data_IF_293873038105
#
_entry.id   IF_293873038105
#
_cell.length_a   1.000
_cell.length_b   1.000
_cell.length_c   1.000
_cell.angle_alpha   90.00
_cell.angle_beta   90.00
_cell.angle_gamma   90.00
#
_symmetry.space_group_name_H-M   'P 1'
#
loop_
_entity.id
_entity.type
_entity.pdbx_description
1 polymer ?
#
# COMPACT_ATOMS: atom_id res chain seq x y z
N UNK A 1 4.27 -17.87 -11.84
CA UNK A 1 3.48 -16.91 -12.05
C UNK A 1 1.80 -16.69 -12.45
N UNK A 2 1.17 -15.86 -12.33
CA UNK A 2 -0.40 -15.79 -12.97
C UNK A 2 -0.18 -15.76 -14.25
N UNK A 3 -1.01 -16.34 -15.24
CA UNK A 3 -1.00 -16.43 -17.02
C UNK A 3 -1.62 -15.27 -17.08
N UNK A 4 -2.13 -14.34 -16.47
CA UNK A 4 -3.47 -13.44 -16.89
C UNK A 4 -3.44 -12.17 -16.34
N UNK A 5 -3.65 -10.93 -16.35
CA UNK A 5 -3.21 -9.63 -15.35
C UNK A 5 -4.53 -9.58 -15.37
N UNK A 6 -5.62 -10.39 -15.74
CA UNK A 6 -7.26 -10.13 -14.88
C UNK A 6 -7.59 -11.28 -14.01
N UNK A 7 -8.04 -10.61 -12.88
CA UNK A 7 -9.21 -11.41 -12.21
C UNK A 7 -10.76 -10.86 -12.09
N UNK A 8 -11.68 -11.89 -12.16
CA UNK A 8 -12.83 -11.68 -11.74
C UNK A 8 -13.32 -11.67 -9.93
N UNK A 9 -13.88 -10.56 -9.78
CA UNK A 9 -14.23 -10.43 -8.07
C UNK A 9 -16.21 -10.32 -8.29
N UNK A 10 -16.86 -11.13 -7.82
CA UNK A 10 -18.06 -11.09 -7.62
C UNK A 10 -18.48 -11.61 -9.09
N UNK A 11 -19.21 -10.92 -9.90
CA UNK A 11 -19.53 -10.59 -10.89
C UNK A 11 -18.45 -9.61 -12.28
N UNK A 12 -17.66 -8.94 -11.52
CA UNK A 12 -17.09 -7.81 -12.52
C UNK A 12 -15.83 -8.65 -12.59
N UNK A 13 -15.13 -8.15 -13.98
CA UNK A 13 -13.71 -8.54 -14.04
C UNK A 13 -12.73 -6.93 -13.78
N UNK A 14 -11.62 -7.58 -13.43
CA UNK A 14 -10.72 -6.51 -13.24
C UNK A 14 -9.43 -7.07 -13.71
N UNK A 15 -8.54 -5.51 -14.63
CA UNK A 15 -7.34 -6.07 -14.80
C UNK A 15 -6.11 -5.07 -13.92
N UNK A 16 -5.42 -5.77 -13.88
CA UNK A 16 -3.71 -5.26 -13.03
C UNK A 16 -3.31 -3.96 -13.87
N UNK A 17 -3.04 -3.18 -13.82
CA UNK A 17 -2.69 -2.12 -14.97
C UNK A 17 -1.71 -1.41 -14.05
N UNK A 18 -0.30 -1.30 -14.78
CA UNK A 18 0.82 -0.32 -14.33
C UNK A 18 0.60 0.87 -15.02
N UNK A 19 0.01 1.88 -13.95
CA UNK A 19 -0.48 3.25 -14.99
C UNK A 19 0.87 4.07 -14.47
N UNK A 20 1.64 4.83 -15.46
CA UNK A 20 2.65 5.52 -15.72
C UNK A 20 2.30 7.13 -14.97
N UNK A 21 3.52 7.25 -14.42
CA UNK A 21 3.27 8.99 -13.87
C UNK A 21 4.17 9.28 -13.97
N UNK A 22 3.80 10.91 -13.90
CA UNK A 22 4.39 11.41 -14.32
C UNK A 22 6.44 11.96 -13.57
N UNK A 23 6.33 11.02 -12.48
CA UNK A 23 7.37 10.99 -12.03
C UNK A 23 8.19 9.91 -12.66
N UNK A 24 7.64 9.43 -13.97
CA UNK A 24 8.28 8.23 -14.54
C UNK A 24 8.08 6.88 -13.91
N UNK A 25 7.49 6.79 -13.04
CA UNK A 25 7.27 5.51 -11.92
C UNK A 25 6.04 4.75 -12.35
N UNK A 26 5.72 3.71 -11.68
CA UNK A 26 4.27 2.90 -12.09
C UNK A 26 3.18 2.82 -10.94
N UNK A 27 1.90 3.09 -11.04
CA UNK A 27 1.36 2.43 -9.85
C UNK A 27 0.46 1.14 -10.40
N UNK A 28 0.62 0.28 -9.58
CA UNK A 28 -0.54 -0.54 -9.56
C UNK A 28 -1.91 -0.83 -8.64
N UNK A 29 -2.87 -0.65 -9.72
CA UNK A 29 -4.03 -0.05 -10.13
C UNK A 29 -4.94 -1.39 -10.73
N UNK A 30 -6.34 -2.13 -9.97
CA UNK A 30 -7.20 -2.80 -10.47
C UNK A 30 -8.26 -1.40 -11.28
N UNK A 31 -8.43 -1.72 -12.58
CA UNK A 31 -8.94 -0.96 -13.46
C UNK A 31 -10.40 -2.05 -13.42
N UNK A 32 -11.82 -1.78 -13.60
CA UNK A 32 -12.59 -2.52 -14.05
C UNK A 32 -12.56 -2.83 -15.13
N UNK A 33 -12.65 -3.87 -15.96
CA UNK A 33 -12.60 -4.03 -17.46
C UNK A 33 -13.54 -5.29 -17.72
N UNK A 34 -14.10 -4.21 -18.97
CA UNK A 34 -15.44 -5.49 -19.84
C UNK A 34 -15.39 -6.81 -19.91
N UNK A 35 -16.00 -7.72 -19.88
CA UNK A 35 -15.70 -9.08 -20.22
C UNK A 35 -15.79 -9.19 -21.61
N UNK A 36 -16.43 -8.34 -22.82
CA UNK A 36 -16.59 -8.84 -23.87
C UNK A 36 -15.36 -8.24 -24.52
N UNK A 37 -14.76 -7.00 -23.73
CA UNK A 37 -13.64 -6.78 -24.24
C UNK A 37 -12.64 -7.69 -24.45
N UNK A 38 -12.36 -8.43 -22.78
CA UNK A 38 -11.35 -9.92 -22.90
C UNK A 38 -11.50 -10.74 -23.91
N UNK A 39 -12.94 -11.01 -24.00
CA UNK A 39 -13.18 -12.06 -25.31
C UNK A 39 -12.73 -11.82 -26.61
N UNK A 40 -12.61 -10.68 -26.97
CA UNK A 40 -12.39 -10.31 -28.43
C UNK A 40 -11.31 -9.85 -28.53
N UNK A 41 -10.08 -9.79 -27.30
CA UNK A 41 -8.59 -9.31 -27.09
C UNK A 41 -8.12 -10.95 -27.10
N UNK A 42 -8.71 -11.55 -26.31
CA UNK A 42 -7.70 -12.83 -26.39
C UNK A 42 -8.58 -14.15 -26.63
N UNK A 43 -9.86 -14.38 -27.12
CA UNK A 43 -10.79 -15.61 -27.20
C UNK A 43 -11.64 -15.45 -26.06
N UNK A 44 -12.78 -16.41 -26.27
CA UNK A 44 -13.80 -17.11 -25.29
C UNK A 44 -13.33 -17.34 -24.45
N UNK A 45 -11.98 -18.38 -24.43
CA UNK A 45 -11.78 -19.41 -23.36
C UNK A 45 -10.74 -18.83 -22.42
N UNK A 46 -10.51 -17.94 -22.99
CA UNK A 46 -9.18 -16.89 -21.97
C UNK A 46 -9.99 -16.56 -20.50
N UNK A 47 -11.56 -16.38 -20.40
CA UNK A 47 -12.32 -16.54 -19.28
C UNK A 47 -12.09 -17.41 -18.16
N UNK A 48 -11.98 -18.80 -18.85
CA UNK A 48 -11.91 -19.95 -17.45
C UNK A 48 -10.43 -19.81 -16.88
N UNK A 49 -9.37 -18.80 -17.39
CA UNK A 49 -8.04 -19.23 -17.06
C UNK A 49 -8.19 -17.76 -15.90
N UNK A 50 -9.10 -16.87 -15.94
CA UNK A 50 -8.94 -15.88 -15.11
C UNK A 50 -9.65 -16.07 -13.56
N UNK A 51 -8.55 -15.94 -12.47
CA UNK A 51 -8.68 -16.64 -11.50
C UNK A 51 -10.30 -15.58 -10.59
N UNK A 52 -10.89 -16.14 -9.84
CA UNK A 52 -12.33 -15.91 -9.37
C UNK A 52 -11.99 -16.30 -7.96
N UNK A 53 -12.42 -14.64 -7.21
CA UNK A 53 -12.87 -14.41 -6.03
C UNK A 53 -13.95 -13.94 -5.70
N UNK A 54 -14.68 -13.86 -4.48
CA UNK A 54 -15.91 -13.72 -4.17
C UNK A 54 -16.02 -12.16 -3.56
N UNK A 55 -15.19 -11.96 -3.54
CA UNK A 55 -15.05 -10.35 -2.53
C UNK A 55 -13.79 -9.81 -2.88
N UNK A 56 -13.70 -8.73 -2.94
CA UNK A 56 -12.43 -7.88 -2.11
C UNK A 56 -12.12 -7.70 -0.66
N UNK A 57 -11.07 -8.38 0.28
CA UNK A 57 -10.91 -8.02 1.36
C UNK A 57 -9.48 -7.37 1.84
N UNK A 58 -8.94 -6.64 2.83
CA UNK A 58 -8.25 -6.16 3.37
C UNK A 58 -7.46 -6.77 4.68
N UNK A 59 -6.47 -7.43 4.71
CA UNK A 59 -5.42 -8.41 5.83
C UNK A 59 -4.50 -7.92 5.76
N UNK A 60 -3.93 -6.86 5.84
CA UNK A 60 -2.97 -6.00 6.32
C UNK A 60 -1.64 -7.51 7.07
N UNK A 61 -0.46 -7.88 6.01
CA UNK A 61 0.61 -8.32 6.55
C UNK A 61 1.86 -8.10 5.83
N UNK A 62 2.87 -7.68 6.38
CA UNK A 62 4.12 -7.20 5.63
C UNK A 62 5.10 -8.31 5.50
N UNK A 63 5.12 -9.25 6.47
CA UNK A 63 5.99 -10.66 6.42
C UNK A 63 5.16 -11.68 5.60
N UNK A 64 4.01 -11.87 5.87
CA UNK A 64 3.26 -13.50 5.31
C UNK A 64 2.08 -12.43 4.46
N UNK A 65 2.69 -11.71 3.72
CA UNK A 65 1.57 -11.28 2.72
C UNK A 65 0.91 -12.52 2.16
N UNK A 66 -0.49 -12.66 2.03
CA UNK A 66 -1.26 -13.61 1.34
C UNK A 66 -2.22 -12.64 -0.03
N UNK A 67 -1.65 -13.08 -1.36
CA UNK A 67 -2.69 -11.90 -2.57
C UNK A 67 -4.45 -12.57 -2.11
N UNK A 68 -4.71 -14.05 -1.79
CA UNK A 68 -5.52 -14.50 -1.69
C UNK A 68 -5.74 -15.10 0.18
N UNK A 69 -6.85 -14.83 0.19
CA UNK A 69 -7.26 -15.48 1.32
C UNK A 69 -8.89 -15.99 1.56
N UNK A 70 -9.31 -16.80 1.83
CA UNK A 70 -10.31 -17.89 1.76
C UNK A 70 -11.48 -17.54 0.67
N UNK A 71 -10.86 -17.39 -0.62
CA UNK A 71 -11.27 -17.24 -1.79
C UNK A 71 -12.24 -15.45 -1.75
N UNK A 72 -11.00 -14.37 -1.32
CA UNK A 72 -11.36 -13.27 -1.38
C UNK A 72 -9.81 -12.86 -1.70
N UNK A 73 -9.84 -11.90 -2.85
CA UNK A 73 -8.61 -10.84 -3.45
C UNK A 73 -8.39 -10.27 -2.23
N UNK A 74 -7.06 -10.44 -1.21
CA UNK A 74 -6.75 -9.07 -0.80
C UNK A 74 -6.08 -8.01 -1.47
N UNK A 75 -6.63 -6.89 -0.85
CA UNK A 75 -6.39 -5.48 -1.64
C UNK A 75 -5.02 -4.85 -0.88
N UNK A 76 -4.48 -5.08 0.01
CA UNK A 76 -3.77 -5.00 1.01
C UNK A 76 -2.23 -5.45 -0.52
N UNK A 77 -0.95 -4.25 -0.09
CA UNK A 77 -0.02 -4.78 -0.91
C UNK A 77 1.10 -5.12 -0.25
N UNK A 78 2.23 -5.80 -1.10
CA UNK A 78 3.18 -6.10 -0.71
C UNK A 78 4.30 -5.23 -1.16
N UNK A 79 4.86 -5.17 0.31
CA UNK A 79 6.13 -4.55 0.39
C UNK A 79 7.25 -4.94 -0.92
N UNK A 80 7.42 -3.88 -1.70
CA UNK A 80 8.32 -3.94 -2.33
C UNK A 80 9.76 -4.49 -2.02
N UNK A 81 10.55 -4.44 -0.89
CA UNK A 81 11.42 -4.08 -0.19
C UNK A 81 11.31 -4.90 1.15
N UNK A 82 12.37 -5.96 0.83
CA UNK A 82 12.45 -6.65 2.30
C UNK A 82 14.09 -6.26 3.24
N UNK A 83 13.46 -5.95 4.36
CA UNK A 83 14.61 -6.02 5.31
C UNK A 83 15.77 -6.84 5.27
N UNK A 84 17.36 -5.97 5.03
CA UNK A 84 18.62 -7.14 4.58
C UNK A 84 19.49 -6.52 6.20
N UNK A 85 20.46 -7.36 6.08
CA UNK A 85 21.05 -6.94 6.58
C UNK A 85 22.54 -5.54 6.14
N UNK A 86 22.65 -4.75 7.28
CA UNK A 86 23.54 -3.60 6.88
C UNK A 86 23.70 -2.35 7.74
N UNK A 87 24.18 -1.56 7.26
CA UNK A 87 24.03 -0.37 8.13
C UNK A 87 22.72 0.59 8.15
N UNK A 88 22.88 1.09 9.51
CA UNK A 88 21.25 1.54 9.37
C UNK A 88 21.77 3.17 10.56
N UNK A 89 23.00 3.66 10.71
CA UNK A 89 23.32 4.76 11.03
C UNK A 89 22.88 6.10 10.96
N UNK A 90 22.18 5.99 9.72
CA UNK A 90 21.92 7.48 9.16
C UNK A 90 20.39 7.63 9.63
N UNK A 91 19.77 6.53 9.27
CA UNK A 91 18.36 6.16 9.19
C UNK A 91 18.04 6.19 11.19
N UNK A 92 19.07 6.00 12.17
CA UNK A 92 19.06 6.34 13.52
C UNK A 92 19.14 7.43 14.15
N UNK A 93 20.10 7.91 13.23
CA UNK A 93 20.60 9.73 13.41
C UNK A 93 19.29 10.47 13.22
N UNK A 94 18.86 9.91 11.94
CA UNK A 94 17.46 10.80 11.60
C UNK A 94 16.10 10.54 12.30
N UNK A 95 15.85 9.60 12.85
CA UNK A 95 15.05 9.18 13.37
C UNK A 95 15.10 9.72 15.11
N UNK A 96 16.41 10.02 15.45
CA UNK A 96 16.56 10.88 16.56
C UNK A 96 16.26 12.31 16.65
N UNK A 97 16.65 12.71 15.19
CA UNK A 97 16.04 13.94 15.33
C UNK A 97 14.91 14.40 14.89
N UNK A 98 13.85 13.45 14.62
CA UNK A 98 12.35 13.47 14.30
C UNK A 98 11.53 13.56 15.79
N UNK A 99 12.21 12.23 16.40
CA UNK A 99 11.41 11.75 17.79
C UNK A 99 12.37 12.35 19.23
N UNK A 100 13.58 12.77 18.76
CA UNK A 100 14.20 13.82 19.58
C UNK A 100 14.15 13.39 21.29
N UNK A 101 13.38 13.59 22.12
CA UNK A 101 13.49 13.01 23.56
C UNK A 101 12.59 11.69 23.54
N UNK A 102 11.82 11.43 22.60
CA UNK A 102 11.21 10.45 22.52
C UNK A 102 11.42 9.37 21.90
N UNK A 103 12.85 8.96 21.26
CA UNK A 103 13.30 8.43 20.23
C UNK A 103 13.02 6.85 20.31
N UNK A 104 13.18 6.28 21.55
CA UNK A 104 12.92 4.54 22.04
C UNK A 104 11.16 4.96 21.64
N UNK A 105 10.33 5.28 21.90
CA UNK A 105 9.40 5.25 21.56
C UNK A 105 8.78 5.46 20.45
N UNK A 106 9.73 6.25 19.64
CA UNK A 106 9.55 5.90 18.09
C UNK A 106 9.71 5.12 17.55
N UNK A 107 10.88 4.09 17.52
CA UNK A 107 11.65 3.01 17.37
C UNK A 107 9.91 1.97 17.54
N UNK A 108 9.81 2.12 18.33
CA UNK A 108 8.81 0.59 18.76
C UNK A 108 7.55 0.71 18.17
N UNK A 109 7.27 2.27 18.14
CA UNK A 109 5.75 2.79 17.24
C UNK A 109 6.54 2.11 15.44
N UNK A 110 7.64 2.56 15.12
CA UNK A 110 7.93 1.84 13.98
C UNK A 110 7.69 0.68 13.51
N UNK A 111 8.62 -0.01 14.46
CA UNK A 111 8.68 -1.65 14.78
C UNK A 111 7.33 -2.16 14.51
N UNK A 112 6.56 -1.78 15.47
CA UNK A 112 5.07 -1.75 15.77
C UNK A 112 4.04 -1.68 14.24
N UNK A 113 4.17 -0.82 13.71
CA UNK A 113 3.64 -0.45 12.34
C UNK A 113 4.13 -1.74 11.08
N UNK A 114 5.05 -1.86 11.19
CA UNK A 114 6.12 -3.27 10.26
C UNK A 114 5.50 -4.18 10.84
N UNK A 115 5.77 -4.72 11.94
CA UNK A 115 5.42 -6.49 12.54
C UNK A 115 4.12 -6.72 12.25
N UNK A 116 3.37 -5.94 13.01
CA UNK A 116 2.05 -5.82 13.76
C UNK A 116 0.81 -4.44 13.23
N UNK A 117 1.28 -4.53 11.44
CA UNK A 117 0.28 -3.61 11.09
C UNK A 117 -1.28 -3.56 11.31
N UNK A 118 -1.91 -4.55 12.00
CA UNK A 118 -2.99 -4.88 12.74
C UNK A 118 -3.26 -4.36 13.80
N UNK A 119 -2.01 -3.94 14.39
CA UNK A 119 -2.26 -2.73 15.93
C UNK A 119 -2.27 -1.68 15.98
N UNK A 120 -3.72 -1.14 16.92
CA UNK A 120 -4.02 0.24 17.15
C UNK A 120 -2.99 0.68 17.84
N UNK A 121 -2.69 1.78 16.84
CA UNK A 121 -1.43 2.69 17.48
C UNK A 121 -1.98 4.22 17.87
N UNK A 122 -1.43 5.23 18.46
CA UNK A 122 -2.09 6.40 18.71
C UNK A 122 -1.25 7.17 17.53
N UNK A 123 -2.06 8.06 16.95
CA UNK A 123 -1.86 9.18 15.33
C UNK A 123 -0.89 9.88 16.04
N UNK A 124 0.27 9.36 15.09
CA UNK A 124 1.90 10.39 15.24
C UNK A 124 1.66 12.03 14.99
N UNK A 125 1.60 12.56 15.81
CA UNK A 125 1.16 14.04 15.44
C UNK A 125 2.97 15.07 15.36
N UNK A 126 3.46 15.15 14.39
CA UNK A 126 4.68 15.78 14.52
C UNK A 126 4.77 17.46 14.31
N UNK A 127 5.00 18.16 15.52
CA UNK A 127 4.54 19.28 15.50
C UNK A 127 5.93 20.42 15.19
N UNK A 128 6.27 21.29 14.69
CA UNK A 128 7.37 22.35 15.35
C UNK A 128 6.85 23.55 15.18
N UNK A 129 7.54 24.66 15.96
CA UNK A 129 7.71 25.60 16.00
C UNK A 129 8.35 26.64 14.40
N UNK A 130 9.54 25.56 14.22
CA UNK A 130 10.25 26.34 13.26
C UNK A 130 9.44 25.48 12.11
N UNK A 131 10.46 25.86 10.84
CA UNK A 131 9.99 25.80 9.23
C UNK A 131 11.14 24.64 9.09
N UNK A 132 10.80 23.97 8.62
CA UNK A 132 11.99 22.65 7.60
C UNK A 132 12.64 21.79 8.26
N UNK A 133 11.96 21.60 8.82
CA UNK A 133 12.04 20.14 10.43
C UNK A 133 12.34 18.73 9.79
N UNK A 134 12.24 18.82 8.93
CA UNK A 134 12.26 17.33 8.32
C UNK A 134 11.19 16.35 8.38
N UNK A 135 10.01 17.07 8.72
CA UNK A 135 8.47 16.33 8.83
C UNK A 135 8.30 15.68 7.33
N UNK A 136 8.28 16.37 6.25
CA UNK A 136 7.98 15.65 4.40
C UNK A 136 9.32 14.73 4.11
N UNK A 137 10.68 14.75 4.83
CA UNK A 137 11.54 14.00 4.41
C UNK A 137 11.39 12.72 5.21
N UNK A 138 10.74 12.74 6.42
CA UNK A 138 9.84 11.65 7.46
C UNK A 138 8.75 10.81 6.52
N UNK A 139 7.34 11.21 5.94
CA UNK A 139 6.62 11.19 5.81
C UNK A 139 7.39 10.27 4.01
N UNK A 140 8.15 10.89 3.08
CA UNK A 140 9.10 10.27 2.32
C UNK A 140 9.71 9.05 2.86
N UNK A 141 10.47 9.39 3.95
CA UNK A 141 11.36 7.89 4.44
C UNK A 141 9.97 6.49 4.92
N UNK A 142 8.88 6.98 4.97
CA UNK A 142 7.87 6.03 5.33
C UNK A 142 7.20 5.64 4.12
N UNK A 143 7.24 6.69 3.42
CA UNK A 143 6.59 6.14 1.77
C UNK A 143 7.73 5.21 1.31
N UNK A 144 8.79 5.40 1.22
CA UNK A 144 9.81 4.19 0.91
C UNK A 144 9.64 3.31 1.43
N UNK A 145 9.28 2.88 2.89
CA UNK A 145 9.46 1.38 3.59
C UNK A 145 7.82 0.74 2.98
N UNK A 146 6.69 1.46 3.43
CA UNK A 146 5.34 1.36 3.46
C UNK A 146 4.86 1.35 2.17
N UNK A 147 5.39 1.61 0.92
CA UNK A 147 5.25 2.37 -0.59
C UNK A 147 3.67 1.99 -0.67
N UNK A 148 2.86 1.43 -1.19
CA UNK A 148 1.54 1.34 -1.77
C UNK A 148 0.79 1.13 -0.48
N UNK A 149 1.11 1.05 1.04
CA UNK A 149 0.18 1.03 2.03
C UNK A 149 0.42 2.56 2.79
N UNK A 150 0.89 2.87 2.27
CA UNK A 150 0.94 4.04 2.94
C UNK A 150 0.62 5.40 1.62
N UNK A 151 -0.31 6.83 2.45
CA UNK A 151 -1.26 7.25 1.21
C UNK A 151 -0.85 8.92 1.86
N UNK A 152 -0.60 9.91 0.82
CA UNK A 152 -0.68 11.32 1.16
C UNK A 152 -2.19 12.27 1.18
N UNK A 153 -2.67 12.18 1.98
CA UNK A 153 -3.57 13.07 2.23
C UNK A 153 -3.66 14.59 2.82
N UNK A 154 -3.94 15.38 1.86
CA UNK A 154 -4.59 16.71 2.10
C UNK A 154 -6.00 17.08 2.58
N UNK A 155 -6.41 18.25 2.92
CA UNK A 155 -7.07 18.80 3.13
C UNK A 155 -8.21 18.96 2.09
N UNK A 156 -7.87 18.73 0.83
CA UNK A 156 -9.36 18.50 -0.44
C UNK A 156 -9.41 17.08 -0.47
N UNK A 157 -8.25 15.92 0.09
CA UNK A 157 -8.71 14.37 -0.27
C UNK A 157 -9.99 14.25 0.71
N UNK A 158 -10.40 14.96 1.69
CA UNK A 158 -11.29 14.81 2.75
C UNK A 158 -13.09 15.40 2.18
N UNK A 159 -12.87 15.98 0.88
CA UNK A 159 -13.72 16.44 0.58
C UNK A 159 -14.31 15.74 -0.52
N UNK A 160 -14.04 14.53 -0.80
CA UNK A 160 -13.96 13.92 -1.48
C UNK A 160 -15.06 12.48 -1.27
N UNK A 161 -16.37 12.21 -1.92
CA UNK A 161 -17.11 10.75 -1.24
C UNK A 161 -16.49 9.74 -1.87
N UNK A 162 -15.73 9.77 -2.22
CA UNK A 162 -14.87 8.39 -2.67
C UNK A 162 -14.09 8.36 -1.89
N UNK A 163 -13.94 7.46 -0.58
CA UNK A 163 -12.85 7.51 0.65
C UNK A 163 -12.17 5.98 0.37
N UNK A 164 -12.73 5.21 -0.57
CA UNK A 164 -12.25 3.89 -0.50
C UNK A 164 -10.95 3.66 -0.82
N UNK A 165 -10.07 4.55 -1.38
CA UNK A 165 -8.58 4.44 -2.07
C UNK A 165 -8.03 4.61 -0.75
N UNK A 166 -8.20 4.83 0.21
CA UNK A 166 -7.49 5.23 1.75
C UNK A 166 -7.45 4.63 2.83
N UNK A 167 -9.07 4.18 2.85
CA UNK A 167 -9.60 2.93 3.98
C UNK A 167 -9.13 1.54 3.88
N UNK A 168 -8.59 1.49 2.75
CA UNK A 168 -7.28 0.10 3.15
C UNK A 168 -5.90 0.37 3.06
N UNK A 169 -5.22 1.61 3.46
CA UNK A 169 -4.01 1.58 3.58
C UNK A 169 -3.90 1.54 5.33
N UNK A 170 -2.42 1.41 5.50
CA UNK A 170 -1.47 1.50 6.92
C UNK A 170 -1.87 2.76 7.58
N UNK A 171 -1.19 4.01 6.61
CA UNK A 171 -0.67 5.47 6.87
C UNK A 171 -1.39 5.88 6.28
#
# INVERSE_FOLDING_TARGET
>A
MKDTPYIRVGTAYYKLVHAPTIAGHFNEVLVHWNMETIKQDHGKDHLSKVPKFDGFTCIPSHIDFKQEFKGFYNTYSPLAKLPHEGKLEHSLIFLRHIFGKHYELGLDYLQLLYLRPIQVLPILCLVSKERSTGKSTFLKWLKVIFDNNLTYLTNDSFSSQFNADWANKLL
#
